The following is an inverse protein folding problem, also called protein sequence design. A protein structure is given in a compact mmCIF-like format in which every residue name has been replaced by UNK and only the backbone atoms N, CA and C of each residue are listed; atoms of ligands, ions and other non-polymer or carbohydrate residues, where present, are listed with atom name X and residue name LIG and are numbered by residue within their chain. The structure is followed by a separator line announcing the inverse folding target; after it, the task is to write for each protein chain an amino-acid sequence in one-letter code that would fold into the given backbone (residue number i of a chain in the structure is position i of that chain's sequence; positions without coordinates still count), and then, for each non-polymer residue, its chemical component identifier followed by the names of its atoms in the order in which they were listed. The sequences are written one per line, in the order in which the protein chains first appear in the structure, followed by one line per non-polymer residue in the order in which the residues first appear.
data_IF_230953228260
#
_entry.id   IF_230953228260
#
_cell.length_a   1.000
_cell.length_b   1.000
_cell.length_c   1.000
_cell.angle_alpha   90.00
_cell.angle_beta   90.00
_cell.angle_gamma   90.00
#
_symmetry.space_group_name_H-M   'P 1'
#
loop_
_entity.id
_entity.type
_entity.pdbx_description
1 polymer ?
#
# COMPACT_ATOMS: atom_id res chain seq x y z
N UNK A 1 16.14 -5.57 -0.96
CA UNK A 1 14.75 -5.50 -1.49
C UNK A 1 13.26 -5.76 -1.32
N UNK A 2 12.77 -6.12 -0.50
CA UNK A 2 11.66 -6.94 0.26
C UNK A 2 10.60 -6.68 -0.86
N UNK A 3 9.96 -7.87 -1.89
CA UNK A 3 8.89 -8.01 -2.39
C UNK A 3 8.12 -8.35 -1.95
N UNK A 4 6.73 -7.39 -1.73
CA UNK A 4 5.00 -7.86 -1.72
C UNK A 4 4.76 -8.52 -2.59
N UNK A 5 4.22 -9.68 -2.95
CA UNK A 5 3.23 -9.63 -4.39
C UNK A 5 2.02 -8.95 -4.86
N UNK A 6 2.22 -8.44 -5.79
CA UNK A 6 1.41 -6.90 -6.17
C UNK A 6 -0.37 -7.70 -6.07
N UNK A 7 -0.33 -8.72 -6.33
CA UNK A 7 -1.76 -9.15 -6.42
C UNK A 7 -2.56 -9.89 -4.90
N UNK A 8 -2.18 -9.44 -3.70
CA UNK A 8 -2.19 -9.24 -2.47
C UNK A 8 -3.22 -7.96 -2.40
N UNK A 9 -1.97 -6.62 -2.60
CA UNK A 9 -2.07 -5.47 -2.31
C UNK A 9 -3.51 -5.00 -2.88
N UNK A 10 -3.65 -4.11 -1.90
CA UNK A 10 -4.61 -3.61 -2.71
C UNK A 10 -4.42 -2.55 -3.09
N UNK A 11 -5.55 -0.96 -4.26
CA UNK A 11 -4.50 -0.17 -5.24
C UNK A 11 -3.24 0.22 -4.23
N UNK A 12 -1.93 0.51 -4.64
CA UNK A 12 -0.70 1.28 -4.01
C UNK A 12 -0.62 2.44 -5.26
N UNK A 13 -0.77 3.58 -4.26
CA UNK A 13 0.23 4.68 -5.46
C UNK A 13 1.61 5.01 -5.32
N UNK A 14 2.29 5.45 -6.39
CA UNK A 14 3.31 5.72 -6.35
C UNK A 14 3.55 6.83 -6.80
N UNK A 15 5.14 7.62 -6.07
CA UNK A 15 5.55 8.85 -6.42
C UNK A 15 6.89 8.83 -6.76
N UNK A 16 7.51 8.39 -7.85
CA UNK A 16 8.78 7.98 -8.09
C UNK A 16 9.84 9.13 -8.12
N UNK A 17 9.44 10.59 -7.81
CA UNK A 17 10.18 11.55 -8.18
C UNK A 17 10.52 11.75 -6.18
N UNK A 18 9.46 11.51 -5.39
CA UNK A 18 9.65 11.53 -4.00
C UNK A 18 10.22 10.15 -3.43
N UNK A 19 10.16 8.95 -4.22
CA UNK A 19 10.59 7.32 -3.72
C UNK A 19 9.66 7.08 -2.76
N UNK A 20 8.38 7.73 -3.02
CA UNK A 20 7.24 7.25 -2.01
C UNK A 20 6.28 6.45 -2.65
N UNK A 21 5.37 5.30 -1.76
CA UNK A 21 4.77 4.90 -2.16
C UNK A 21 3.43 5.10 -0.80
N UNK A 22 1.87 4.77 -1.70
CA UNK A 22 0.88 4.97 -0.36
C UNK A 22 0.02 3.67 -0.64
N UNK A 23 -0.58 3.34 0.17
CA UNK A 23 -1.30 2.09 0.15
C UNK A 23 -2.63 2.68 1.00
N UNK A 24 -3.97 2.64 -0.03
CA UNK A 24 -5.13 2.45 0.57
C UNK A 24 -5.47 1.99 1.65
N UNK A 25 -5.98 2.00 2.78
CA UNK A 25 -6.74 1.69 4.06
C UNK A 25 -8.09 1.44 4.14
N UNK A 26 -8.90 0.49 4.73
CA UNK A 26 -10.04 0.94 5.11
C UNK A 26 -9.92 1.85 6.60
N UNK A 27 -11.29 2.85 6.91
CA UNK A 27 -11.08 3.57 7.85
C UNK A 27 -11.20 2.58 9.39
N UNK A 28 -11.71 1.38 9.55
CA UNK A 28 -11.34 0.81 10.63
C UNK A 28 -10.04 0.16 10.73
N UNK A 29 -8.89 0.37 11.19
CA UNK A 29 -7.58 -0.12 11.34
C UNK A 29 -7.76 -0.43 12.37
N UNK A 30 -8.28 -0.04 13.83
CA UNK A 30 -7.70 -0.46 15.46
C UNK A 30 -6.62 -0.20 15.09
N UNK A 31 -5.66 -1.34 15.97
CA UNK A 31 -4.19 -1.58 16.14
C UNK A 31 -3.66 -2.01 15.54
N UNK A 32 -3.97 -1.94 14.16
CA UNK A 32 -3.34 -3.50 13.45
C UNK A 32 -1.46 -3.23 12.94
N UNK A 33 -1.69 -1.80 13.05
CA UNK A 33 -0.51 -1.14 12.16
C UNK A 33 0.16 0.16 13.45
N UNK A 34 0.37 -0.30 14.85
CA UNK A 34 0.81 0.59 15.40
C UNK A 34 2.59 -0.63 16.02
N UNK A 35 2.61 -1.32 15.48
CA UNK A 35 3.80 -1.92 15.26
C UNK A 35 4.80 -1.91 14.35
N UNK A 36 4.21 -0.89 13.15
CA UNK A 36 4.60 -0.62 11.80
C UNK A 36 5.51 0.48 11.56
N UNK A 37 6.76 0.50 12.27
CA UNK A 37 7.46 1.87 12.38
C UNK A 37 7.58 2.31 11.15
N UNK A 38 8.09 1.85 9.97
CA UNK A 38 8.53 2.36 8.57
C UNK A 38 7.49 2.64 7.77
N UNK A 39 6.23 3.25 8.41
CA UNK A 39 4.65 3.48 7.65
C UNK A 39 4.23 4.61 8.02
N UNK A 40 3.99 5.36 7.71
CA UNK A 40 3.15 6.77 8.33
C UNK A 40 1.67 6.46 8.34
N UNK A 41 1.05 6.77 8.84
CA UNK A 41 -0.51 6.46 8.81
C UNK A 41 -1.27 7.91 8.64
N UNK A 42 -1.66 7.90 7.88
CA UNK A 42 -2.79 9.23 7.37
C UNK A 42 -4.02 8.86 8.29
N UNK A 43 -4.65 10.09 9.16
CA UNK A 43 -6.02 9.85 9.62
C UNK A 43 -7.31 9.78 8.05
N UNK A 44 -8.46 9.29 8.75
CA UNK A 44 -9.03 9.42 7.97
C UNK A 44 -9.40 10.75 7.34
N UNK A 45 -9.88 10.90 5.73
CA UNK A 45 -10.34 12.02 5.37
C UNK A 45 -8.65 13.01 4.81
N UNK A 46 -7.49 12.58 5.29
CA UNK A 46 -6.30 13.03 4.08
C UNK A 46 -6.59 13.08 2.84
N UNK A 47 -6.27 13.89 2.20
CA UNK A 47 -6.39 14.53 0.78
C UNK A 47 -5.18 13.59 0.15
N UNK A 48 -5.21 12.64 -0.55
CA UNK A 48 -4.70 11.75 -1.18
C UNK A 48 -4.81 12.10 -2.86
N UNK A 49 -3.52 12.79 -3.49
CA UNK A 49 -3.56 13.15 -4.80
C UNK A 49 -3.14 11.86 -5.44
N UNK A 50 -4.38 11.47 -6.32
CA UNK A 50 -4.45 10.48 -6.98
C UNK A 50 -4.46 10.73 -8.63
N UNK A 51 -3.85 10.03 -9.39
CA UNK A 51 -3.61 10.19 -10.78
C UNK A 51 -5.03 9.43 -11.11
N UNK A 52 -5.04 9.64 -12.46
CA UNK A 52 -5.84 8.87 -13.18
C UNK A 52 -5.85 7.31 -12.97
N UNK A 53 -6.23 6.50 -13.32
CA UNK A 53 -6.40 5.09 -12.85
C UNK A 53 -5.47 4.37 -14.31
N UNK A 54 -5.33 4.78 -15.42
CA UNK A 54 -5.46 4.20 -16.34
C UNK A 54 -3.52 4.86 -17.07
N UNK A 55 -3.11 5.71 -16.40
CA UNK A 55 -1.76 6.38 -17.16
C UNK A 55 -1.29 7.35 -15.73
N UNK A 56 -0.54 7.57 -15.60
CA UNK A 56 0.71 8.68 -14.77
C UNK A 56 0.35 9.76 -14.73
N UNK A 57 0.57 10.82 -14.40
CA UNK A 57 0.69 12.55 -14.53
C UNK A 57 2.10 12.49 -14.11
N UNK A 58 2.88 13.06 -14.38
CA UNK A 58 4.39 13.36 -14.12
C UNK A 58 4.66 12.29 -13.67
N UNK A 59 5.53 12.42 -12.22
CA UNK A 59 6.21 10.93 -11.74
C UNK A 59 5.10 10.17 -10.72
N UNK A 60 4.07 10.21 -11.28
CA UNK A 60 3.03 10.03 -9.93
C UNK A 60 1.72 8.94 -10.85
N UNK A 61 2.23 7.53 -10.45
CA UNK A 61 1.10 6.56 -10.80
C UNK A 61 0.69 5.77 -9.77
N UNK A 62 0.07 4.52 -10.34
CA UNK A 62 -0.48 3.66 -10.12
C UNK A 62 0.37 2.42 -9.70
N UNK A 63 1.07 1.22 -9.33
CA UNK A 63 1.82 -0.07 -8.82
C UNK A 63 0.65 -0.94 -9.05
N UNK A 64 0.28 -1.10 -8.05
CA UNK A 64 -1.03 -1.68 -8.18
C UNK A 64 -2.64 -0.94 -8.51
N UNK A 65 -3.32 -1.22 -9.69
CA UNK A 65 -4.24 -0.58 -9.83
C UNK A 65 -5.32 -0.81 -8.90
N UNK A 66 -6.23 0.55 -9.08
CA UNK A 66 -7.39 0.14 -8.52
C UNK A 66 -8.29 -0.37 -9.47
N UNK A 67 -9.00 -1.99 -8.78
CA UNK A 67 -9.96 -2.57 -9.95
C UNK A 67 -11.12 -1.98 -10.02
N UNK A 68 -11.44 -1.44 -9.54
CA UNK A 68 -12.93 -0.74 -8.80
C UNK A 68 -14.14 -1.33 -7.95
N UNK A 69 -13.07 -2.94 -7.60
CA UNK A 69 -14.16 -3.60 -6.47
C UNK A 69 -14.09 -2.58 -5.70
N UNK A 70 -13.55 -1.48 -5.16
CA UNK A 70 -13.78 -1.07 -3.67
C UNK A 70 -12.63 -2.24 -2.53
N UNK A 71 -11.88 -3.06 -3.12
CA UNK A 71 -10.80 -3.63 -2.59
C UNK A 71 -9.83 -2.89 -1.54
N UNK A 72 -9.73 -2.66 -0.61
CA UNK A 72 -8.47 -2.32 -0.20
C UNK A 72 -7.30 -2.80 0.50
N UNK A 73 -6.08 -2.38 0.63
CA UNK A 73 -4.85 -2.84 1.12
C UNK A 73 -5.15 -3.50 2.47
N UNK A 74 -4.99 -4.71 2.93
CA UNK A 74 -4.94 -5.25 4.54
C UNK A 74 -4.11 -4.90 5.63
N UNK A 75 -4.19 -4.00 6.19
CA UNK A 75 -3.42 -3.44 7.24
C UNK A 75 -2.62 -4.76 8.00
N UNK A 76 -3.01 -5.88 7.88
CA UNK A 76 -2.48 -7.09 8.11
C UNK A 76 -1.01 -7.48 7.49
N UNK A 77 -1.50 -7.44 6.24
CA UNK A 77 -0.36 -7.45 5.20
C UNK A 77 1.05 -6.38 5.33
N UNK A 78 0.88 -5.60 5.84
CA UNK A 78 1.40 -4.39 6.05
C UNK A 78 2.45 -4.18 7.09
N UNK A 79 1.94 -4.69 8.21
CA UNK A 79 1.78 -5.08 9.37
C UNK A 79 2.89 -5.98 9.60
N UNK A 80 2.53 -7.59 8.99
CA UNK A 80 3.71 -7.89 8.79
C UNK A 80 5.02 -7.70 7.41
N UNK A 81 4.68 -7.32 6.73
CA UNK A 81 5.99 -6.36 6.02
C UNK A 81 7.00 -5.37 6.65
N UNK A 82 6.44 -4.72 7.46
CA UNK A 82 6.42 -3.42 8.36
C UNK A 82 6.73 -3.59 9.47
N UNK A 83 6.50 -4.79 10.07
CA UNK A 83 6.74 -4.82 11.86
C UNK A 83 8.09 -5.61 11.98
N UNK A 84 7.86 -5.73 13.52
CA UNK A 84 9.13 -5.97 13.97
C UNK A 84 9.26 -7.89 13.36
N UNK A 85 10.62 -7.52 12.83
CA UNK A 85 11.16 -8.71 12.26
C UNK A 85 10.30 -9.57 11.10
N UNK A 86 9.79 -8.74 10.16
CA UNK A 86 9.12 -8.65 9.43
C UNK A 86 9.59 -10.51 8.01
N UNK A 87 9.00 -11.14 7.97
CA UNK A 87 9.75 -12.58 6.78
C UNK A 87 8.98 -12.42 6.08
N UNK A 88 10.02 -13.11 4.69
CA UNK A 88 9.29 -12.63 3.43
C UNK A 88 8.40 -13.43 3.26
N UNK A 89 6.34 -12.74 2.84
CA UNK A 89 5.87 -13.32 2.36
C UNK A 89 5.98 -14.54 1.29
N UNK A 90 6.43 -15.35 0.99
CA UNK A 90 7.56 -16.49 0.47
C UNK A 90 6.78 -16.39 -1.27
N UNK A 91 6.85 -16.06 -1.98
CA UNK A 91 6.41 -16.14 -3.35
C UNK A 91 5.57 -17.44 -3.63
N UNK A 92 4.67 -17.52 -3.69
CA UNK A 92 3.46 -18.92 -3.84
C UNK A 92 4.32 -19.01 -5.22
N UNK A 93 5.01 -19.81 -5.84
CA UNK A 93 5.51 -20.32 -7.33
C UNK A 93 4.31 -21.12 -7.66
N UNK A 94 3.72 -20.98 -8.57
CA UNK A 94 3.14 -22.03 -9.47
C UNK A 94 3.57 -22.70 -10.62
#
# INVERSE_FOLDING_TARGET
MKKVASWQLGPVLVDVAMGRAWWLLPTDLGDQLNDAREVTVHPPGWLLWCPPVLYAIGERGWLAYPDGSGRLTDPAVLSIAFGRGGRPLAEASR
#
